data_IF_129666210753
#
_entry.id   IF_129666210753
#
_cell.length_a   1.000
_cell.length_b   1.000
_cell.length_c   1.000
_cell.angle_alpha   90.00
_cell.angle_beta   90.00
_cell.angle_gamma   90.00
#
_symmetry.space_group_name_H-M   'P 1'
#
loop_
_entity.id
_entity.type
_entity.pdbx_description
1 polymer ?
#
# COMPACT_ATOMS: atom_id res chain seq x y z
N UNK A 1 -6.64 9.20 28.37
CA UNK A 1 -8.09 8.47 27.63
C UNK A 1 -8.17 8.33 26.10
N UNK A 2 -7.75 7.19 25.67
CA UNK A 2 -7.35 6.92 24.11
C UNK A 2 -8.20 5.78 23.54
N UNK A 3 -8.52 5.01 24.48
CA UNK A 3 -9.44 3.55 23.89
C UNK A 3 -10.90 3.53 23.11
N UNK A 4 -11.44 4.52 22.89
CA UNK A 4 -12.61 4.79 22.02
C UNK A 4 -12.04 5.24 20.57
N UNK A 5 -10.86 5.79 20.52
CA UNK A 5 -10.48 6.49 18.92
C UNK A 5 -10.20 5.05 18.20
N UNK A 6 -10.15 4.10 18.87
CA UNK A 6 -8.85 2.92 18.47
C UNK A 6 -10.22 1.87 18.18
N UNK A 7 -11.10 2.11 18.84
CA UNK A 7 -12.42 0.87 18.59
C UNK A 7 -13.02 1.31 17.37
N UNK A 8 -13.11 2.74 17.34
CA UNK A 8 -14.07 3.20 15.94
C UNK A 8 -12.96 3.14 14.65
N UNK A 9 -11.71 3.16 14.93
CA UNK A 9 -10.63 3.28 13.95
C UNK A 9 -11.22 1.72 13.42
N UNK A 10 -10.82 0.77 14.18
CA UNK A 10 -10.76 -0.53 14.19
C UNK A 10 -12.04 -1.55 13.40
N UNK A 11 -13.07 -0.71 13.83
CA UNK A 11 -14.52 -1.42 13.29
C UNK A 11 -14.69 -0.85 11.91
N UNK A 12 -14.23 0.77 11.89
CA UNK A 12 -14.13 1.04 10.19
C UNK A 12 -13.43 0.79 9.67
N UNK A 13 -12.11 0.09 9.72
CA UNK A 13 -11.39 -0.29 8.69
C UNK A 13 -11.91 -2.05 8.71
N UNK A 14 -12.53 -2.79 9.73
CA UNK A 14 -13.16 -3.92 9.42
C UNK A 14 -14.46 -4.04 8.43
N UNK A 15 -15.15 -2.72 8.75
CA UNK A 15 -16.32 -2.60 7.81
C UNK A 15 -15.82 -2.34 6.38
N UNK A 16 -14.68 -1.82 5.87
CA UNK A 16 -14.39 -1.10 4.80
C UNK A 16 -13.44 -2.48 4.27
N UNK A 17 -12.91 -3.32 4.96
CA UNK A 17 -11.88 -4.76 4.29
C UNK A 17 -13.09 -5.44 4.30
N UNK A 18 -14.60 -5.69 4.74
CA UNK A 18 -15.60 -6.86 4.17
C UNK A 18 -16.13 -6.35 3.18
N UNK A 19 -16.26 -5.19 2.83
CA UNK A 19 -16.66 -4.58 1.42
C UNK A 19 -15.66 -4.55 0.22
N UNK A 20 -14.22 -4.54 0.53
CA UNK A 20 -13.14 -4.27 -0.40
C UNK A 20 -12.51 -5.79 -0.16
N UNK A 21 -11.90 -6.67 0.40
CA UNK A 21 -11.74 -7.82 0.48
C UNK A 21 -11.79 -8.89 -0.30
N UNK A 22 -12.99 -9.32 -1.29
CA UNK A 22 -12.99 -9.91 -2.40
C UNK A 22 -12.31 -9.36 -3.74
N UNK A 23 -12.14 -8.03 -4.01
CA UNK A 23 -11.29 -6.92 -4.71
C UNK A 23 -9.71 -7.30 -4.59
N UNK A 24 -9.91 -7.11 -2.99
CA UNK A 24 -8.27 -6.94 -3.27
C UNK A 24 -7.12 -8.07 -2.94
N UNK A 25 -7.96 -9.30 -2.65
CA UNK A 25 -7.62 -10.90 -3.15
C UNK A 25 -7.83 -10.90 -4.99
N UNK A 26 -8.57 -10.64 -5.23
CA UNK A 26 -8.91 -10.94 -7.35
C UNK A 26 -7.67 -9.48 -7.90
N UNK A 27 -7.12 -8.96 -6.81
CA UNK A 27 -6.14 -8.22 -7.63
C UNK A 27 -4.30 -8.68 -7.30
N UNK A 28 -4.43 -10.04 -6.04
CA UNK A 28 -3.29 -10.98 -5.79
C UNK A 28 -2.73 -10.43 -4.49
N UNK A 29 -3.42 -9.77 -3.54
CA UNK A 29 -3.06 -9.01 -2.59
C UNK A 29 -3.47 -10.58 -1.73
N UNK A 30 -2.26 -10.69 -0.88
CA UNK A 30 -2.39 -11.67 -0.06
C UNK A 30 -3.24 -11.48 1.47
N UNK A 31 -3.99 -12.25 2.01
CA UNK A 31 -4.76 -12.15 3.10
C UNK A 31 -4.21 -11.55 4.47
N UNK A 32 -2.31 -11.81 4.71
CA UNK A 32 -1.83 -11.68 5.56
C UNK A 32 -1.70 -9.87 5.72
N UNK A 33 -1.31 -9.36 4.11
CA UNK A 33 -1.49 -7.99 3.90
C UNK A 33 -3.03 -6.57 4.23
N UNK A 34 -3.93 -7.88 4.24
CA UNK A 34 -5.25 -7.05 4.95
C UNK A 34 -5.11 -6.77 6.46
N UNK A 35 -4.64 -6.70 7.03
CA UNK A 35 -4.40 -6.75 8.15
C UNK A 35 -3.74 -5.08 8.58
N UNK A 36 -4.64 -3.89 9.56
CA UNK A 36 -4.52 -2.84 9.34
C UNK A 36 -3.25 -2.16 9.37
N UNK A 37 -2.35 -2.97 9.88
CA UNK A 37 -0.69 -2.56 10.05
C UNK A 37 0.03 -3.11 8.66
N UNK A 38 0.12 -4.06 8.55
CA UNK A 38 0.63 -4.32 7.06
C UNK A 38 -0.01 -3.94 6.24
N UNK A 39 -1.30 -3.62 5.45
CA UNK A 39 -1.54 -2.71 4.65
C UNK A 39 -1.15 -1.73 4.56
N UNK A 40 -1.27 -0.58 5.73
CA UNK A 40 -0.61 0.64 5.63
C UNK A 40 1.02 0.81 5.17
N UNK A 41 1.83 -0.29 5.61
CA UNK A 41 3.34 -0.45 5.43
C UNK A 41 3.22 -0.57 4.17
N UNK A 42 2.55 -1.69 3.65
CA UNK A 42 2.18 -1.97 2.01
C UNK A 42 2.57 -0.86 1.58
N UNK A 43 1.30 -0.14 0.98
CA UNK A 43 0.69 1.55 0.77
C UNK A 43 1.76 2.50 1.08
N UNK A 44 2.64 2.39 1.90
CA UNK A 44 3.90 3.13 1.97
C UNK A 44 5.05 3.13 1.31
N UNK A 45 5.36 2.02 1.33
CA UNK A 45 6.54 1.37 0.97
C UNK A 45 6.76 -0.08 -0.69
N UNK A 46 5.21 0.01 -0.79
CA UNK A 46 5.18 -1.01 -2.41
C UNK A 46 5.49 -2.79 -2.34
N UNK A 47 5.96 -2.96 -0.59
CA UNK A 47 6.30 -4.31 -0.51
C UNK A 47 5.72 -4.50 0.67
N UNK A 48 5.58 -5.85 1.46
CA UNK A 48 4.99 -5.92 2.67
C UNK A 48 6.32 -7.60 2.90
N UNK A 49 7.06 -7.48 4.41
CA UNK A 49 7.91 -8.78 4.47
C UNK A 49 7.25 -8.85 6.00
N UNK A 50 6.92 -10.09 6.24
CA UNK A 50 6.62 -10.65 7.42
C UNK A 50 8.44 -10.56 8.45
N UNK A 51 8.05 -9.97 10.08
CA UNK A 51 8.89 -10.18 11.09
C UNK A 51 9.68 -11.58 10.76
N UNK A 52 10.92 -12.05 10.54
CA UNK A 52 11.50 -13.24 10.36
C UNK A 52 11.51 -13.76 9.13
N UNK A 53 10.81 -13.29 8.08
CA UNK A 53 11.24 -13.36 6.92
C UNK A 53 12.07 -12.92 6.19
N UNK A 54 13.23 -13.23 4.85
CA UNK A 54 14.45 -12.79 4.39
C UNK A 54 13.18 -12.15 2.83
N UNK A 55 12.56 -13.01 2.65
CA UNK A 55 11.72 -12.71 1.29
C UNK A 55 10.20 -12.32 1.33
N UNK A 56 10.35 -10.77 0.81
CA UNK A 56 9.00 -10.58 0.75
C UNK A 56 7.91 -11.20 0.43
N UNK A 57 6.71 -11.35 0.77
CA UNK A 57 5.46 -11.82 0.68
C UNK A 57 4.61 -11.59 -0.42
N UNK A 58 4.78 -10.02 -0.45
CA UNK A 58 4.10 -8.56 -1.99
C UNK A 58 5.35 -7.69 -2.01
N UNK A 59 5.24 -8.03 -3.60
CA UNK A 59 6.21 -6.92 -3.86
C UNK A 59 5.36 -6.12 -5.11
N UNK A 60 5.16 -5.05 -5.48
CA UNK A 60 4.72 -4.38 -6.04
C UNK A 60 5.41 -4.59 -7.49
N UNK A 61 6.50 -4.73 -7.33
CA UNK A 61 7.74 -5.06 -8.46
C UNK A 61 7.21 -6.14 -9.10
N UNK A 62 7.15 -6.81 -8.61
CA UNK A 62 7.29 -8.46 -8.39
C UNK A 62 5.54 -9.19 -9.17
N UNK A 63 4.57 -7.95 -8.99
CA UNK A 63 2.93 -8.32 -9.06
C UNK A 63 2.95 -8.54 -10.58
N UNK A 64 2.29 -9.38 -11.35
CA UNK A 64 1.51 -9.58 -12.04
C UNK A 64 0.71 -8.45 -12.69
N UNK A 65 0.74 -8.20 -13.99
CA UNK A 65 0.78 -7.00 -14.94
C UNK A 65 -0.64 -6.37 -14.67
N UNK A 66 -1.65 -7.79 -14.89
CA UNK A 66 -2.89 -7.31 -14.51
C UNK A 66 -3.58 -7.22 -13.43
N UNK A 67 -2.25 -7.77 -12.24
CA UNK A 67 -2.91 -7.52 -10.59
C UNK A 67 -2.85 -6.40 -10.52
N UNK A 68 -1.79 -5.58 -10.43
CA UNK A 68 -0.73 -4.13 -10.46
C UNK A 68 -2.01 -3.21 -11.73
N UNK A 69 -2.66 -3.49 -12.49
CA UNK A 69 -3.36 -2.13 -13.36
C UNK A 69 -4.96 -2.45 -12.69
N UNK A 70 -5.13 -3.31 -11.46
CA UNK A 70 -6.28 -3.40 -11.02
C UNK A 70 -6.21 -2.81 -9.78
N UNK A 71 -5.16 -3.67 -8.92
CA UNK A 71 -4.93 -2.69 -7.62
C UNK A 71 -4.55 -1.08 -8.12
N UNK A 72 -4.29 -0.73 -9.11
CA UNK A 72 -4.18 0.38 -9.19
C UNK A 72 -5.51 1.44 -9.52
N UNK A 73 -6.52 0.92 -9.93
CA UNK A 73 -7.95 1.26 -10.53
C UNK A 73 -8.59 1.32 -9.23
N UNK A 74 -8.24 0.40 -8.72
CA UNK A 74 -9.14 -0.09 -7.13
C UNK A 74 -8.39 1.12 -6.01
N UNK A 75 -7.14 2.00 -6.23
CA UNK A 75 -6.42 2.83 -5.35
C UNK A 75 -6.88 3.86 -5.78
N UNK A 76 -7.14 4.30 -7.30
CA UNK A 76 -7.57 5.52 -8.09
C UNK A 76 -9.11 5.95 -7.44
N UNK A 77 -9.87 5.03 -7.07
CA UNK A 77 -11.25 5.01 -6.60
C UNK A 77 -11.75 5.57 -5.25
N UNK A 78 -10.56 5.20 -4.93
CA UNK A 78 -10.66 4.70 -2.86
C UNK A 78 -10.08 6.49 -2.72
N UNK A 79 -11.18 7.23 -2.35
CA UNK A 79 -10.95 7.97 -1.70
C UNK A 79 -9.84 8.73 -0.57
N UNK A 80 -9.54 7.97 0.09
CA UNK A 80 -8.53 7.70 1.44
C UNK A 80 -7.01 7.79 0.93
N UNK A 81 -7.06 7.31 -0.11
CA UNK A 81 -5.65 6.84 -0.58
C UNK A 81 -5.06 7.74 -2.28
N UNK A 82 -5.70 8.93 -2.27
CA UNK A 82 -5.16 9.61 -4.01
C UNK A 82 -3.34 10.22 -3.19
N UNK A 83 -2.56 9.31 -3.83
CA UNK A 83 -1.27 9.27 -3.86
C UNK A 83 -0.15 9.08 -2.78
N UNK A 84 -0.57 7.92 -2.51
CA UNK A 84 0.39 6.61 -1.52
C UNK A 84 1.11 6.23 -2.64
N UNK A 85 2.24 6.18 -1.49
CA UNK A 85 4.12 5.77 -2.56
C UNK A 85 3.43 4.41 -3.70
N UNK A 86 2.78 3.23 -3.21
CA UNK A 86 2.14 2.47 -3.74
C UNK A 86 1.58 2.55 -5.05
N UNK A 87 0.53 3.65 -4.87
CA UNK A 87 -0.12 4.16 -6.42
C UNK A 87 0.30 4.75 -7.43
N UNK A 88 1.68 5.43 -6.40
CA UNK A 88 2.68 6.16 -7.33
C UNK A 88 3.17 5.23 -8.56
N UNK A 89 3.92 3.99 -7.60
CA UNK A 89 4.84 3.13 -8.24
C UNK A 89 4.16 1.88 -8.90
N UNK A 90 2.80 1.64 -8.70
CA UNK A 90 2.04 1.02 -9.82
C UNK A 90 2.17 1.62 -10.84
N UNK A 91 1.37 3.34 -11.07
CA UNK A 91 1.10 4.21 -11.98
C UNK A 91 2.54 4.08 -13.07
N UNK A 92 3.82 4.20 -12.36
CA UNK A 92 5.15 4.40 -12.74
C UNK A 92 5.03 3.11 -13.73
N UNK A 93 5.74 2.35 -12.69
CA UNK A 93 5.51 0.52 -13.33
C UNK A 93 4.48 0.26 -14.85
N UNK A 94 3.16 0.67 -14.83
CA UNK A 94 2.42 0.50 -15.47
C UNK A 94 2.23 1.61 -17.06
N UNK A 95 3.38 2.64 -16.65
CA UNK A 95 3.28 3.40 -17.72
C UNK A 95 2.05 4.97 -17.91
N UNK A 96 1.54 4.88 -16.80
CA UNK A 96 -0.08 5.62 -16.78
C UNK A 96 0.29 6.95 -16.53
N UNK A 97 1.38 7.50 -15.89
CA UNK A 97 1.75 8.87 -15.92
C UNK A 97 1.23 9.52 -14.89
N UNK A 98 1.51 10.00 -13.68
CA UNK A 98 2.44 11.02 -12.81
C UNK A 98 3.91 9.99 -11.97
N UNK A 99 4.78 10.59 -12.63
CA UNK A 99 5.78 11.14 -11.23
C UNK A 99 5.99 12.75 -10.90
N UNK A 100 6.30 13.26 -9.96
CA UNK A 100 7.38 13.08 -9.42
C UNK A 100 7.36 12.85 -7.64
N UNK A 101 8.08 11.33 -7.10
CA UNK A 101 8.26 11.30 -5.94
C UNK A 101 9.37 12.89 -5.73
N UNK A 102 8.36 13.58 -4.84
CA UNK A 102 9.55 14.75 -4.13
C UNK A 102 10.62 13.69 -3.95
N UNK A 103 12.06 13.94 -4.29
CA UNK A 103 13.23 13.81 -3.65
C UNK A 103 13.38 14.05 -2.46
N UNK A 104 13.31 13.18 -1.45
CA UNK A 104 14.11 13.00 0.16
C UNK A 104 15.41 13.21 -0.16
N UNK A 105 16.13 14.61 -0.48
CA UNK A 105 17.01 15.12 -0.60
C UNK A 105 17.51 14.81 0.79
N UNK A 106 18.59 14.20 0.58
CA UNK A 106 20.11 14.25 1.51
C UNK A 106 19.94 15.87 2.61
N UNK A 107 19.52 15.28 3.71
CA UNK A 107 20.70 15.53 4.50
C UNK A 107 21.19 14.44 5.72
N UNK A 108 22.20 13.99 5.32
CA UNK A 108 23.28 14.22 6.87
C UNK A 108 24.93 13.79 5.48
N UNK A 109 25.29 14.89 5.17
CA UNK A 109 26.50 14.86 4.95
C UNK A 109 27.35 16.20 4.70
N UNK A 110 27.40 16.74 5.77
CA UNK A 110 28.35 17.74 5.82
C UNK A 110 29.89 17.29 6.24
N UNK A 111 30.70 18.12 5.02
CA UNK A 111 31.95 17.85 5.53
C UNK A 111 32.72 18.84 6.67
N UNK A 112 33.85 18.66 7.26
CA UNK A 112 34.58 19.89 7.58
C UNK A 112 34.35 20.21 9.37
#
# INVERSE_FOLDING_TARGET
>A
MSFRRNKYRARHWQKWLERNRAELLACGIPQLVLEERPWYYFLEHGYWTPAGSAESILDVEQMDRAGAERLCAFLEQDDLYPGCSTLNLLQCLLGRGRHPMASRQDQRGEPF
#
